data_IF_909015427022
#
_entry.id   IF_909015427022
#
_cell.length_a   1.000
_cell.length_b   1.000
_cell.length_c   1.000
_cell.angle_alpha   90.00
_cell.angle_beta   90.00
_cell.angle_gamma   90.00
#
_symmetry.space_group_name_H-M   'P 1'
#
loop_
_entity.id
_entity.type
_entity.pdbx_description
1 polymer ?
#
# COMPACT_ATOMS: atom_id res chain seq x y z
N UNK A 1 9.05 -34.17 76.46
CA UNK A 1 8.84 -34.12 75.04
C UNK A 1 7.61 -33.35 74.82
N UNK A 2 7.33 -32.37 74.06
CA UNK A 2 6.21 -31.63 73.78
C UNK A 2 6.20 -32.62 72.54
N UNK A 3 4.73 -32.77 71.99
CA UNK A 3 3.99 -33.16 70.78
C UNK A 3 3.90 -32.29 69.93
N UNK A 4 4.66 -31.67 69.33
CA UNK A 4 4.41 -30.63 68.03
C UNK A 4 3.62 -31.05 67.37
N UNK A 5 2.31 -31.10 67.22
CA UNK A 5 0.88 -31.33 66.52
C UNK A 5 1.32 -30.47 65.00
N UNK A 6 1.93 -30.52 64.06
CA UNK A 6 1.92 -29.71 63.04
C UNK A 6 0.52 -30.04 62.20
N UNK A 7 -0.20 -29.03 61.90
CA UNK A 7 -1.34 -28.99 61.38
C UNK A 7 -1.11 -28.58 59.81
N UNK A 8 -1.30 -29.38 59.23
CA UNK A 8 -1.66 -28.56 57.47
C UNK A 8 -2.62 -28.53 56.93
N UNK A 9 -3.43 -27.27 56.80
CA UNK A 9 -4.32 -27.10 56.20
C UNK A 9 -3.93 -26.71 54.97
N UNK A 10 -4.79 -27.88 54.08
CA UNK A 10 -4.77 -27.91 52.50
C UNK A 10 -5.80 -27.03 52.25
N UNK A 11 -5.29 -25.29 51.62
CA UNK A 11 -6.38 -24.59 50.86
C UNK A 11 -7.32 -25.57 49.71
N UNK A 12 -8.47 -25.65 50.27
CA UNK A 12 -9.59 -25.98 49.17
C UNK A 12 -9.50 -25.15 47.94
N UNK A 13 -8.63 -25.77 46.98
CA UNK A 13 -8.98 -25.02 45.68
C UNK A 13 -10.41 -25.34 44.83
N UNK A 14 -10.71 -24.14 44.48
CA UNK A 14 -11.98 -24.13 43.43
C UNK A 14 -11.96 -24.00 42.33
N UNK A 15 -11.98 -25.13 41.56
CA UNK A 15 -12.27 -25.13 40.37
C UNK A 15 -13.90 -25.22 39.59
N UNK A 16 -14.34 -24.84 39.92
CA UNK A 16 -15.67 -24.81 39.36
C UNK A 16 -15.77 -23.80 38.73
N UNK A 17 -15.71 -22.36 38.26
CA UNK A 17 -15.72 -21.40 37.29
C UNK A 17 -14.81 -22.14 35.76
N UNK A 18 -13.79 -22.54 36.66
CA UNK A 18 -12.74 -23.13 35.17
C UNK A 18 -13.51 -24.16 34.48
N UNK A 19 -14.18 -25.29 35.13
CA UNK A 19 -15.27 -26.05 34.92
C UNK A 19 -16.46 -25.66 33.81
N UNK A 20 -17.04 -24.61 34.79
CA UNK A 20 -17.81 -24.66 33.44
C UNK A 20 -17.46 -23.52 32.67
N UNK A 21 -16.46 -22.87 32.29
CA UNK A 21 -15.88 -21.99 31.19
C UNK A 21 -15.47 -23.00 30.38
N UNK A 22 -15.27 -24.08 30.78
CA UNK A 22 -14.38 -25.45 30.05
C UNK A 22 -15.57 -25.98 28.92
N UNK A 23 -16.84 -26.24 29.95
CA UNK A 23 -17.98 -26.90 29.41
C UNK A 23 -18.42 -25.66 27.93
N UNK A 24 -18.51 -24.69 28.68
CA UNK A 24 -19.14 -23.22 27.73
C UNK A 24 -18.35 -23.64 26.59
N UNK A 25 -16.96 -23.63 26.54
CA UNK A 25 -15.94 -23.17 25.43
C UNK A 25 -15.97 -24.33 24.50
N UNK A 26 -16.54 -25.66 25.09
CA UNK A 26 -16.68 -26.94 24.26
C UNK A 26 -17.82 -27.41 23.49
N UNK A 27 -19.04 -26.68 24.23
CA UNK A 27 -20.17 -26.31 23.63
C UNK A 27 -20.03 -25.99 21.98
N UNK A 28 -21.17 -26.83 21.03
CA UNK A 28 -20.84 -26.24 19.67
C UNK A 28 -21.65 -25.11 18.90
N UNK A 29 -22.35 -24.49 19.95
CA UNK A 29 -22.61 -22.83 19.52
C UNK A 29 -20.93 -22.34 19.70
N UNK A 30 -19.82 -22.60 20.43
CA UNK A 30 -18.61 -21.78 20.70
C UNK A 30 -17.69 -22.56 19.56
N UNK A 31 -18.12 -23.55 19.35
CA UNK A 31 -17.09 -24.11 18.15
C UNK A 31 -17.16 -24.22 16.73
N UNK A 32 -18.45 -23.37 16.91
CA UNK A 32 -19.51 -22.83 15.29
C UNK A 32 -18.55 -22.02 15.14
N UNK A 33 -18.63 -20.85 16.31
CA UNK A 33 -18.02 -19.56 16.79
C UNK A 33 -16.47 -19.30 16.16
N UNK A 34 -15.51 -20.32 16.54
CA UNK A 34 -14.05 -20.67 16.64
C UNK A 34 -13.73 -21.03 15.30
N UNK A 35 -14.60 -21.91 14.49
CA UNK A 35 -14.40 -21.96 12.94
C UNK A 35 -14.34 -20.75 12.30
N UNK A 36 -15.54 -19.66 12.67
CA UNK A 36 -15.95 -18.70 11.71
C UNK A 36 -14.51 -17.92 11.93
N UNK A 37 -14.10 -17.60 13.10
CA UNK A 37 -12.64 -17.36 13.47
C UNK A 37 -11.68 -16.83 12.78
N UNK A 38 -10.95 -15.44 12.77
CA UNK A 38 -9.45 -15.41 12.14
C UNK A 38 -8.83 -16.79 12.84
N UNK A 39 -7.46 -17.15 11.38
CA UNK A 39 -6.98 -18.54 12.36
C UNK A 39 -6.19 -17.89 13.53
N UNK A 40 -5.32 -17.05 13.34
CA UNK A 40 -4.82 -15.98 14.82
C UNK A 40 -5.43 -16.58 16.13
N UNK A 41 -6.91 -16.08 16.40
CA UNK A 41 -7.79 -16.45 17.31
C UNK A 41 -8.11 -17.69 17.37
N UNK A 42 -8.21 -18.86 16.13
CA UNK A 42 -8.53 -19.88 16.40
C UNK A 42 -7.58 -20.71 17.23
N UNK A 43 -6.14 -20.70 16.90
CA UNK A 43 -4.95 -21.06 17.24
C UNK A 43 -5.20 -20.26 18.83
N UNK A 44 -4.98 -19.38 19.13
CA UNK A 44 -4.81 -18.43 20.63
C UNK A 44 -6.24 -19.58 21.63
N UNK A 45 -7.23 -19.73 20.57
CA UNK A 45 -8.41 -20.21 21.57
C UNK A 45 -8.13 -22.04 21.86
N UNK A 46 -7.59 -23.24 20.91
CA UNK A 46 -6.99 -23.90 20.91
C UNK A 46 -6.05 -24.38 22.00
N UNK A 47 -5.20 -23.10 22.17
CA UNK A 47 -3.88 -23.39 23.38
C UNK A 47 -4.40 -23.17 24.62
N UNK A 48 -5.00 -22.16 25.04
CA UNK A 48 -6.05 -21.46 25.79
C UNK A 48 -6.96 -22.76 26.26
N UNK A 49 -7.76 -23.89 25.47
CA UNK A 49 -8.56 -24.34 26.10
C UNK A 49 -7.62 -25.55 26.60
N UNK A 50 -6.78 -26.04 25.55
CA UNK A 50 -6.03 -27.15 26.07
C UNK A 50 -4.71 -26.60 27.59
N UNK A 51 -4.54 -25.72 27.80
CA UNK A 51 -3.82 -25.01 28.70
C UNK A 51 -5.12 -25.03 29.62
N UNK A 52 -6.22 -24.52 29.92
CA UNK A 52 -7.10 -24.79 30.89
C UNK A 52 -7.77 -26.06 31.00
N UNK A 53 -8.17 -27.32 29.95
CA UNK A 53 -8.16 -28.81 30.74
C UNK A 53 -6.80 -29.18 31.66
N UNK A 54 -5.64 -29.11 31.46
CA UNK A 54 -4.68 -29.28 31.94
C UNK A 54 -4.19 -29.00 32.90
N UNK A 55 -4.51 -27.61 33.46
CA UNK A 55 -4.40 -26.98 34.79
C UNK A 55 -5.64 -27.69 35.56
N UNK A 56 -6.90 -27.77 34.77
CA UNK A 56 -8.00 -28.46 35.55
C UNK A 56 -7.97 -29.85 35.70
N UNK A 57 -7.03 -30.28 35.17
CA UNK A 57 -6.94 -32.02 35.33
C UNK A 57 -5.53 -31.80 36.83
N UNK A 58 -4.84 -31.12 37.04
CA UNK A 58 -3.64 -30.96 37.40
C UNK A 58 -4.45 -31.22 39.25
N UNK A 59 -3.87 -32.08 39.78
CA UNK A 59 -4.19 -32.44 41.05
C UNK A 59 -3.81 -31.13 42.29
N UNK A 60 -2.42 -30.93 41.77
CA UNK A 60 -1.40 -30.10 42.92
C UNK A 60 -1.57 -28.51 42.17
N UNK A 61 -2.79 -28.32 41.12
CA UNK A 61 -2.76 -27.15 40.63
C UNK A 61 -3.48 -26.08 41.85
N UNK A 62 -2.68 -24.62 42.06
CA UNK A 62 -2.56 -23.53 43.04
C UNK A 62 -4.01 -22.77 42.52
N UNK A 63 -4.69 -21.86 43.67
CA UNK A 63 -5.88 -21.30 42.75
C UNK A 63 -5.14 -20.17 41.80
N UNK A 64 -3.87 -19.65 42.01
CA UNK A 64 -3.40 -18.69 41.27
C UNK A 64 -3.37 -19.03 39.89
N UNK A 65 -3.16 -20.34 39.37
CA UNK A 65 -2.88 -21.40 38.13
C UNK A 65 -4.59 -21.37 37.52
N UNK A 66 -5.24 -21.70 38.31
CA UNK A 66 -6.68 -21.62 38.11
C UNK A 66 -7.10 -20.67 37.76
N UNK A 67 -7.39 -19.57 37.98
CA UNK A 67 -7.42 -18.03 38.06
C UNK A 67 -7.27 -17.55 36.79
N UNK A 68 -5.79 -17.90 36.72
CA UNK A 68 -5.20 -17.48 35.33
C UNK A 68 -5.51 -17.96 34.13
N UNK A 69 -5.87 -19.72 34.15
CA UNK A 69 -6.34 -20.42 32.88
C UNK A 69 -7.65 -20.36 32.84
N UNK A 70 -8.42 -19.64 33.84
CA UNK A 70 -9.89 -19.12 33.84
C UNK A 70 -9.62 -17.64 33.07
N UNK A 71 -8.65 -16.76 33.39
CA UNK A 71 -8.98 -15.79 32.42
C UNK A 71 -8.12 -15.61 31.17
N UNK A 72 -7.10 -16.40 31.19
CA UNK A 72 -6.73 -16.01 29.89
C UNK A 72 -8.05 -17.11 29.01
N UNK A 73 -8.47 -17.95 29.03
CA UNK A 73 -9.86 -18.53 28.78
C UNK A 73 -10.48 -17.58 27.81
N UNK A 74 -10.90 -17.18 28.94
CA UNK A 74 -12.23 -15.83 29.18
C UNK A 74 -11.97 -14.63 27.97
N UNK A 75 -10.11 -14.69 28.10
CA UNK A 75 -9.78 -12.92 26.75
C UNK A 75 -10.03 -13.90 25.79
N UNK A 76 -9.73 -15.11 25.76
CA UNK A 76 -9.78 -15.57 23.94
C UNK A 76 -11.37 -15.83 23.46
N UNK A 77 -12.32 -16.41 24.30
CA UNK A 77 -13.84 -16.32 23.73
C UNK A 77 -14.13 -14.94 23.58
N UNK A 78 -13.47 -13.38 24.03
CA UNK A 78 -14.23 -11.97 23.48
C UNK A 78 -13.42 -11.91 22.41
N UNK A 79 -12.58 -12.76 22.12
CA UNK A 79 -11.78 -12.43 20.87
C UNK A 79 -12.64 -13.27 19.31
N UNK A 80 -13.05 -14.31 19.48
CA UNK A 80 -14.45 -15.23 18.78
C UNK A 80 -14.83 -13.95 17.63
N UNK A 81 -15.20 -12.92 17.99
CA UNK A 81 -15.98 -11.75 17.58
C UNK A 81 -15.45 -11.39 15.81
N UNK A 82 -13.84 -11.84 16.08
CA UNK A 82 -13.10 -10.86 14.97
C UNK A 82 -13.04 -12.12 13.81
N UNK A 83 -14.04 -12.02 12.25
CA UNK A 83 -14.05 -12.78 11.56
C UNK A 83 -13.30 -12.15 10.37
N UNK A 84 -12.85 -13.13 9.44
CA UNK A 84 -12.34 -12.93 8.23
C UNK A 84 -13.13 -12.21 7.67
N UNK A 85 -13.00 -10.78 7.10
CA UNK A 85 -13.70 -9.89 5.96
C UNK A 85 -13.53 -10.63 4.36
N UNK A 86 -14.49 -10.36 3.66
CA UNK A 86 -14.93 -10.26 2.25
C UNK A 86 -13.58 -9.92 1.35
N UNK A 87 -13.12 -10.42 0.83
CA UNK A 87 -12.00 -10.29 -0.19
C UNK A 87 -12.12 -10.26 -1.75
N UNK A 88 -13.46 -10.73 -1.97
CA UNK A 88 -13.74 -10.58 -3.45
C UNK A 88 -13.75 -9.44 -4.53
N UNK A 89 -14.13 -7.95 -3.56
CA UNK A 89 -13.84 -6.88 -4.50
C UNK A 89 -12.86 -6.36 -4.35
N UNK A 90 -11.95 -7.05 -3.68
CA UNK A 90 -10.12 -6.55 -3.22
C UNK A 90 -9.41 -7.23 -4.62
N UNK A 91 -10.02 -8.35 -4.52
CA UNK A 91 -9.44 -9.73 -5.58
C UNK A 91 -9.47 -8.76 -7.22
N UNK A 92 -10.87 -8.29 -7.25
CA UNK A 92 -11.39 -7.56 -8.51
C UNK A 92 -10.73 -6.43 -8.93
N UNK A 93 -10.47 -5.06 -7.96
CA UNK A 93 -10.12 -4.31 -8.33
C UNK A 93 -8.37 -4.53 -8.41
N UNK A 94 -7.40 -5.81 -7.77
CA UNK A 94 -5.67 -5.90 -8.31
C UNK A 94 -5.90 -6.12 -9.50
N UNK A 95 -6.99 -7.37 -9.66
CA UNK A 95 -6.71 -7.30 -11.12
C UNK A 95 -6.94 -6.93 -12.14
N UNK A 96 -7.92 -5.45 -11.82
CA UNK A 96 -8.34 -4.21 -12.79
C UNK A 96 -7.09 -3.73 -13.15
N UNK A 97 -6.64 -3.01 -11.72
CA UNK A 97 -5.16 -2.39 -11.69
C UNK A 97 -3.92 -3.04 -12.15
N UNK A 98 -3.54 -4.04 -12.43
CA UNK A 98 -2.65 -5.25 -13.11
C UNK A 98 -2.74 -5.08 -14.67
N UNK A 99 -4.35 -4.95 -15.23
CA UNK A 99 -4.31 -4.51 -16.79
C UNK A 99 -3.86 -3.37 -17.00
N UNK A 100 -3.54 -2.27 -16.33
CA UNK A 100 -2.93 -0.61 -16.79
C UNK A 100 -1.57 -0.74 -16.75
N UNK A 101 -1.52 -0.29 -18.29
CA UNK A 101 -0.01 -0.39 -19.13
C UNK A 101 0.38 0.84 -18.70
N UNK A 102 2.05 0.48 -18.58
CA UNK A 102 2.86 1.83 -17.78
C UNK A 102 3.39 2.85 -19.03
N UNK A 103 3.22 2.19 -20.33
CA UNK A 103 3.85 3.05 -20.82
C UNK A 103 3.02 4.36 -21.33
N UNK A 104 1.62 4.32 -20.66
CA UNK A 104 0.63 5.38 -21.07
C UNK A 104 1.12 6.79 -19.61
N UNK A 105 1.44 5.91 -19.14
CA UNK A 105 1.25 7.07 -17.95
C UNK A 105 2.93 7.11 -17.07
N UNK A 106 3.13 8.19 -15.83
CA UNK A 106 4.48 8.83 -15.70
C UNK A 106 4.88 7.66 -14.73
N UNK A 107 6.25 7.99 -14.87
CA UNK A 107 6.89 6.74 -13.98
C UNK A 107 6.36 6.63 -12.96
N UNK A 108 6.74 7.86 -12.09
CA UNK A 108 6.32 8.91 -10.65
C UNK A 108 4.98 7.82 -10.25
N UNK A 109 3.57 8.38 -10.80
CA UNK A 109 1.99 8.27 -10.95
C UNK A 109 2.06 6.12 -11.13
N UNK A 110 3.31 5.83 -12.03
CA UNK A 110 2.74 4.24 -12.33
C UNK A 110 3.27 3.30 -10.59
N UNK A 111 4.33 4.22 -10.05
CA UNK A 111 5.13 3.22 -9.27
C UNK A 111 4.46 3.64 -8.05
N UNK A 112 3.66 4.52 -7.79
CA UNK A 112 2.52 4.27 -6.41
C UNK A 112 1.72 3.43 -6.69
N UNK A 113 1.20 3.46 -8.00
CA UNK A 113 -0.24 2.08 -8.21
C UNK A 113 0.28 1.11 -8.05
N UNK A 114 1.94 0.39 -8.41
CA UNK A 114 2.70 -0.67 -8.21
C UNK A 114 2.32 -1.08 -6.54
N UNK A 115 3.33 -0.40 -6.28
CA UNK A 115 2.99 -0.09 -4.23
C UNK A 115 1.63 -0.23 -4.16
N UNK A 116 0.30 0.11 -4.20
CA UNK A 116 -0.46 -0.03 -4.01
C UNK A 116 -1.43 -1.30 -4.16
N UNK A 117 -0.82 -2.14 -5.51
CA UNK A 117 -0.92 -3.37 -5.92
C UNK A 117 -0.21 -4.36 -4.56
N UNK A 118 0.86 -4.14 -4.74
CA UNK A 118 1.83 -4.90 -3.43
C UNK A 118 1.24 -4.87 -1.99
N UNK A 119 0.88 -3.84 -1.69
CA UNK A 119 -0.19 -3.74 -0.31
C UNK A 119 -1.66 -4.51 -0.47
N UNK A 120 -2.11 -4.51 -1.04
CA UNK A 120 -3.07 -4.73 -1.34
C UNK A 120 -3.27 -6.72 -1.89
N UNK A 121 -2.00 -7.22 -2.24
CA UNK A 121 -1.97 -8.22 -2.88
C UNK A 121 -1.17 -8.95 -0.97
N UNK A 122 -0.65 -8.15 -0.23
CA UNK A 122 -0.38 -8.40 0.84
C UNK A 122 -1.63 -8.81 1.99
N UNK A 123 -2.78 -8.01 2.01
CA UNK A 123 -3.76 -8.17 2.52
C UNK A 123 -4.73 -9.15 1.67
N UNK A 124 -4.80 -8.92 0.92
CA UNK A 124 -4.76 -10.52 0.41
C UNK A 124 -4.31 -11.76 0.51
N UNK A 125 -3.36 -11.97 1.13
CA UNK A 125 -2.20 -12.96 1.33
C UNK A 125 -2.75 -13.62 2.67
N UNK A 126 -3.16 -12.42 3.44
CA UNK A 126 -3.22 -12.24 5.03
C UNK A 126 -4.76 -13.36 5.38
N UNK A 127 -4.53 -14.14 5.96
CA UNK A 127 -5.72 -15.35 6.56
C UNK A 127 -6.51 -14.48 7.70
N UNK A 128 -5.70 -13.64 8.27
CA UNK A 128 -6.28 -12.78 9.25
C UNK A 128 -6.93 -11.57 9.39
N UNK A 129 -6.95 -11.10 7.42
CA UNK A 129 -7.49 -10.23 6.97
C UNK A 129 -8.35 -9.38 7.95
N UNK A 130 -9.16 -8.94 8.40
CA UNK A 130 -10.57 -8.22 8.78
C UNK A 130 -11.08 -7.35 7.97
N UNK A 131 -11.91 -7.04 7.72
CA UNK A 131 -13.21 -5.73 7.05
C UNK A 131 -12.16 -5.06 6.74
N UNK A 132 -11.87 -3.69 7.67
CA UNK A 132 -11.09 -2.57 7.86
C UNK A 132 -10.11 -2.93 7.15
N UNK A 133 -9.37 -3.86 7.31
CA UNK A 133 -8.02 -3.78 6.50
C UNK A 133 -7.96 -4.12 4.95
N UNK A 134 -9.22 -4.67 4.60
CA UNK A 134 -10.06 -5.22 3.26
C UNK A 134 -9.59 -3.99 2.58
N UNK A 135 -10.77 -2.97 2.95
CA UNK A 135 -11.56 -1.74 2.49
C UNK A 135 -10.44 -0.68 3.04
N UNK A 136 -9.48 -0.46 3.94
CA UNK A 136 -8.59 0.52 3.28
C UNK A 136 -7.49 -0.28 2.52
N UNK A 137 -6.93 -1.12 2.30
CA UNK A 137 -6.50 -1.54 1.00
C UNK A 137 -7.00 -1.33 -0.23
N UNK A 138 -8.04 -1.76 -0.37
CA UNK A 138 -9.38 -1.22 -1.74
C UNK A 138 -9.34 -0.30 -1.91
N UNK A 139 -9.55 1.22 -0.84
CA UNK A 139 -9.95 2.56 -0.77
C UNK A 139 -8.25 2.71 -1.49
N UNK A 140 -7.05 2.49 -0.66
CA UNK A 140 -6.16 2.76 -1.15
C UNK A 140 -5.66 2.69 -2.56
N UNK A 141 -5.75 1.50 -3.29
CA UNK A 141 -5.72 1.02 -4.44
C UNK A 141 -6.40 1.52 -5.31
N UNK A 142 -7.78 1.57 -5.28
CA UNK A 142 -8.18 2.68 -6.24
C UNK A 142 -8.25 4.59 -6.47
N UNK A 143 -7.62 4.81 -5.37
CA UNK A 143 -7.29 6.02 -5.22
C UNK A 143 -5.97 6.45 -6.39
N UNK A 144 -4.75 5.53 -5.82
CA UNK A 144 -3.56 5.11 -6.73
C UNK A 144 -4.02 5.01 -8.39
N UNK A 145 -4.74 4.05 -8.59
CA UNK A 145 -5.78 4.19 -10.12
C UNK A 145 -6.30 5.60 -10.57
N UNK A 146 -7.15 6.24 -10.14
CA UNK A 146 -7.48 7.66 -9.81
C UNK A 146 -6.32 8.60 -9.93
N UNK A 147 -5.80 8.49 -9.19
CA UNK A 147 -4.33 9.61 -9.13
C UNK A 147 -3.25 9.31 -10.67
N UNK A 148 -3.52 8.42 -11.30
CA UNK A 148 -2.74 8.12 -12.38
C UNK A 148 -2.73 9.28 -13.26
N UNK A 149 -1.17 9.52 -13.83
CA UNK A 149 -1.11 10.67 -14.60
C UNK A 149 -0.60 10.47 -15.75
N UNK A 150 -0.78 10.70 -17.29
CA UNK A 150 -0.83 10.73 -18.08
C UNK A 150 0.82 11.30 -18.70
N UNK A 151 1.49 10.20 -19.50
CA UNK A 151 2.88 11.46 -19.90
C UNK A 151 2.22 12.59 -20.26
N UNK A 152 3.28 13.73 -20.70
CA UNK A 152 3.04 14.58 -21.76
C UNK A 152 2.76 14.17 -23.08
N UNK A 153 2.69 15.09 -23.97
CA UNK A 153 2.77 14.69 -25.19
C UNK A 153 3.50 15.73 -25.91
N UNK A 154 5.20 15.45 -25.60
CA UNK A 154 6.21 16.00 -26.48
C UNK A 154 6.47 16.25 -28.16
N UNK A 155 5.54 15.47 -28.85
CA UNK A 155 5.73 15.07 -30.33
C UNK A 155 6.14 16.78 -30.79
N UNK A 156 5.62 17.80 -30.49
CA UNK A 156 5.32 19.22 -31.07
C UNK A 156 7.07 19.98 -30.30
N UNK A 157 7.28 19.48 -29.21
CA UNK A 157 8.48 20.12 -28.61
C UNK A 157 9.64 19.74 -29.24
N UNK A 158 9.67 18.25 -29.39
CA UNK A 158 10.64 17.61 -29.69
C UNK A 158 10.80 17.95 -31.49
N UNK A 159 9.85 18.36 -32.29
CA UNK A 159 9.78 18.69 -33.86
C UNK A 159 10.71 20.22 -33.66
N UNK A 160 10.05 21.27 -32.30
CA UNK A 160 10.82 22.05 -32.29
C UNK A 160 12.23 22.20 -31.95
N UNK A 161 12.18 21.35 -30.79
CA UNK A 161 14.09 20.79 -30.72
C UNK A 161 14.85 20.29 -31.61
N UNK A 162 14.50 19.47 -32.75
CA UNK A 162 15.54 19.38 -33.92
C UNK A 162 15.26 20.83 -34.59
N UNK A 163 14.18 21.46 -34.62
CA UNK A 163 14.45 22.63 -35.45
C UNK A 163 15.85 23.68 -35.02
N UNK A 164 15.12 23.90 -33.80
CA UNK A 164 16.04 24.91 -33.25
C UNK A 164 17.80 24.58 -33.34
N UNK A 165 17.94 22.85 -33.25
CA UNK A 165 19.59 22.13 -33.58
C UNK A 165 19.92 22.73 -34.54
N UNK A 166 18.87 22.49 -35.52
CA UNK A 166 19.41 22.83 -36.96
C UNK A 166 19.90 24.27 -37.13
N UNK A 167 18.96 25.14 -36.54
CA UNK A 167 19.49 26.79 -36.33
C UNK A 167 21.03 27.02 -35.80
N UNK A 168 21.06 26.40 -34.94
CA UNK A 168 22.38 26.66 -33.84
C UNK A 168 23.72 25.82 -35.02
N UNK A 169 23.32 24.85 -35.50
CA UNK A 169 24.40 24.42 -36.86
C UNK A 169 24.44 24.79 -37.80
N UNK A 170 23.94 25.95 -38.22
CA UNK A 170 23.77 27.09 -39.10
C UNK A 170 24.08 28.27 -38.85
N UNK A 171 24.75 28.72 -37.60
CA UNK A 171 24.37 30.08 -36.85
C UNK A 171 25.34 30.96 -37.78
N UNK A 172 26.20 30.56 -38.42
CA UNK A 172 27.01 31.56 -39.77
C UNK A 172 25.77 32.23 -40.68
N UNK A 173 24.66 31.25 -41.02
CA UNK A 173 23.71 32.01 -42.09
C UNK A 173 22.52 32.51 -41.55
N UNK A 174 22.78 32.88 -39.56
CA UNK A 174 21.66 33.97 -39.29
C UNK A 174 22.61 35.46 -38.71
N UNK A 175 21.70 36.56 -38.58
CA UNK A 175 22.11 37.53 -38.30
C UNK A 175 22.32 37.61 -36.47
N UNK A 176 22.76 38.34 -35.73
CA UNK A 176 23.29 38.40 -34.84
C UNK A 176 22.12 38.89 -33.63
N UNK A 177 20.64 38.55 -34.26
CA UNK A 177 19.45 38.94 -33.27
C UNK A 177 19.40 37.78 -32.79
N UNK A 178 18.20 37.58 -32.06
CA UNK A 178 17.15 36.91 -31.24
C UNK A 178 18.33 35.60 -30.76
N UNK A 179 19.57 35.24 -30.61
CA UNK A 179 20.75 34.24 -30.13
C UNK A 179 20.27 33.94 -28.65
N UNK A 180 20.23 35.13 -27.96
CA UNK A 180 19.71 35.05 -26.48
C UNK A 180 18.17 34.64 -26.15
N UNK A 181 17.64 34.76 -26.72
CA UNK A 181 15.98 34.59 -26.89
C UNK A 181 15.63 32.99 -26.90
N UNK A 182 16.62 32.32 -28.38
CA UNK A 182 16.54 31.09 -28.93
C UNK A 182 17.63 30.03 -28.03
N UNK A 183 18.79 30.73 -27.21
CA UNK A 183 19.33 29.72 -26.43
C UNK A 183 18.49 29.15 -25.24
N UNK A 184 17.71 30.55 -24.79
CA UNK A 184 16.82 30.25 -23.21
C UNK A 184 15.57 29.58 -23.47
N UNK A 185 15.36 29.74 -24.47
CA UNK A 185 13.79 28.66 -24.81
C UNK A 185 14.45 27.37 -25.31
N UNK A 186 15.49 27.31 -25.87
CA UNK A 186 16.03 26.05 -26.08
C UNK A 186 16.35 25.30 -25.06
N UNK A 187 17.09 25.73 -24.22
CA UNK A 187 17.32 25.15 -22.60
C UNK A 187 16.73 25.21 -21.45
N UNK A 188 15.08 26.11 -21.75
CA UNK A 188 14.21 25.44 -21.11
C UNK A 188 13.03 24.79 -21.53
N UNK A 189 13.33 24.46 -23.13
CA UNK A 189 12.16 22.89 -23.41
C UNK A 189 13.16 21.92 -23.09
N UNK A 190 14.37 21.86 -23.05
CA UNK A 190 15.40 20.30 -23.22
C UNK A 190 14.69 20.09 -21.90
N UNK A 191 14.46 21.15 -20.80
CA UNK A 191 14.57 20.70 -18.97
C UNK A 191 12.92 19.84 -19.40
N UNK A 192 12.29 20.22 -20.09
CA UNK A 192 11.00 19.39 -20.24
C UNK A 192 11.09 18.21 -20.45
N UNK A 193 10.59 17.11 -19.70
CA UNK A 193 10.43 15.29 -19.95
C UNK A 193 8.85 15.14 -19.72
N UNK A 194 8.65 14.05 -20.11
CA UNK A 194 7.62 13.06 -20.15
C UNK A 194 6.92 12.87 -18.45
N UNK A 195 7.25 13.50 -17.79
CA UNK A 195 6.90 13.80 -16.12
C UNK A 195 6.33 14.98 -15.84
N UNK A 196 6.59 16.08 -17.13
CA UNK A 196 5.96 17.29 -16.75
C UNK A 196 4.39 17.33 -17.24
N UNK A 197 3.70 18.72 -16.81
CA UNK A 197 2.78 18.95 -17.16
C UNK A 197 2.30 19.21 -18.44
N UNK A 198 1.09 19.28 -18.86
CA UNK A 198 1.21 18.90 -20.40
C UNK A 198 1.41 20.71 -21.08
N UNK A 199 0.75 21.55 -20.16
CA UNK A 199 0.30 22.71 -20.13
C UNK A 199 2.30 23.14 -19.98
N UNK A 200 2.99 22.81 -19.01
CA UNK A 200 4.30 22.83 -19.21
C UNK A 200 5.32 23.03 -20.64
N UNK A 201 4.73 21.58 -21.24
CA UNK A 201 5.13 21.45 -22.67
C UNK A 201 4.78 21.83 -23.81
N UNK A 202 3.22 22.85 -23.38
CA UNK A 202 2.86 23.67 -24.42
C UNK A 202 3.22 24.84 -24.09
N UNK A 203 3.64 25.25 -23.47
CA UNK A 203 4.40 26.83 -22.85
C UNK A 203 5.79 26.71 -23.61
N UNK A 204 6.34 25.63 -23.15
CA UNK A 204 8.06 25.64 -23.55
C UNK A 204 7.92 25.46 -25.22
N UNK A 205 6.97 24.50 -25.87
CA UNK A 205 6.95 24.93 -27.12
C UNK A 205 6.55 26.00 -28.04
N UNK A 206 5.68 26.64 -27.37
CA UNK A 206 4.90 27.90 -28.03
C UNK A 206 6.13 29.12 -27.53
N UNK A 207 7.20 28.97 -26.74
CA UNK A 207 8.32 30.03 -26.21
C UNK A 207 9.24 29.76 -27.34
N UNK A 208 9.71 28.00 -27.30
CA UNK A 208 10.60 28.18 -28.75
C UNK A 208 9.87 28.20 -30.14
N UNK A 209 9.16 27.88 -30.40
CA UNK A 209 8.62 28.28 -31.82
C UNK A 209 8.86 29.97 -31.94
N UNK A 210 8.98 30.61 -30.79
CA UNK A 210 8.22 32.08 -31.05
C UNK A 210 9.79 32.39 -30.89
N UNK A 211 10.30 31.85 -30.21
CA UNK A 211 12.42 32.21 -30.76
C UNK A 211 12.83 31.55 -31.77
N UNK A 212 12.51 30.84 -32.43
CA UNK A 212 12.75 30.48 -33.80
C UNK A 212 12.26 30.93 -34.82
N UNK A 213 10.55 31.42 -34.84
CA UNK A 213 10.59 32.44 -35.78
C UNK A 213 10.74 33.67 -35.43
N UNK A 214 11.65 34.05 -35.04
CA UNK A 214 12.45 35.37 -34.44
C UNK A 214 13.78 35.45 -35.14
N UNK A 215 14.46 34.20 -35.81
CA UNK A 215 15.60 34.06 -36.30
C UNK A 215 15.23 34.51 -37.71
N UNK A 216 16.62 35.31 -38.01
CA UNK A 216 16.62 35.94 -39.39
C UNK A 216 17.64 35.54 -40.47
N UNK A 217 17.43 34.89 -41.45
CA UNK A 217 18.88 34.22 -42.12
C UNK A 217 19.43 36.22 -42.92
N UNK A 218 20.64 35.66 -43.09
CA UNK A 218 21.59 37.06 -43.54
C UNK A 218 20.66 37.02 -44.91
N UNK A 219 20.49 38.48 -45.40
CA UNK A 219 20.69 38.71 -46.71
C UNK A 219 21.67 37.75 -47.71
N UNK A 220 21.14 37.06 -48.88
CA UNK A 220 21.74 36.55 -49.66
C UNK A 220 22.39 37.88 -50.75
N UNK A 221 23.69 38.10 -51.07
CA UNK A 221 24.13 39.05 -51.32
C UNK A 221 25.10 38.50 -52.93
N UNK A 222 24.56 36.93 -53.02
CA UNK A 222 25.82 36.57 -54.33
C UNK A 222 24.99 37.35 -55.55
N UNK A 223 23.83 37.99 -55.70
CA UNK A 223 23.15 38.31 -57.13
C UNK A 223 23.57 40.05 -57.70
N UNK A 224 24.32 40.50 -56.02
CA UNK A 224 24.18 42.23 -56.56
C UNK A 224 25.92 42.20 -56.71
N UNK A 225 26.48 41.30 -57.84
CA UNK A 225 27.92 41.15 -58.43
C UNK A 225 27.56 41.68 -59.92
#
# INVERSE_FOLDING_TARGET
NKDTTIQIHFATVYKGTLDQTIQYAESENIKAQVDEAVPVVQKAFEKALSAAKEVYAEKTATQEEIDKAWSDLINVLHLLEFKPGDKSALEMDVELAKMIEAEFFTETSYQVLQDAIADAEAVLANENAMEDSISEAQDALRKAMEELQYKADRSQLDVLLVEAQAIFDHADAYVNQGWDDLRVAYEAALAITEESEQNSVDEAASALARAIANMRLKADKSQLQ
#
